data_IF_577714830429
#
_entry.id   IF_577714830429
#
_cell.length_a   1.000
_cell.length_b   1.000
_cell.length_c   1.000
_cell.angle_alpha   90.00
_cell.angle_beta   90.00
_cell.angle_gamma   90.00
#
_symmetry.space_group_name_H-M   'P 1'
#
loop_
_entity.id
_entity.type
_entity.pdbx_description
1 polymer ?
#
# COMPACT_ATOMS: atom_id res chain seq x y z
N UNK A 1 17.41 1.03 -15.17
CA UNK A 1 17.45 2.58 -16.29
C UNK A 1 19.15 2.93 -15.84
N UNK A 2 18.81 3.91 -14.59
CA UNK A 2 20.18 5.04 -14.53
C UNK A 2 21.40 4.35 -14.55
N UNK A 3 21.98 3.11 -14.39
CA UNK A 3 23.72 2.33 -14.00
C UNK A 3 24.07 1.93 -15.29
N UNK A 4 23.15 2.09 -16.52
CA UNK A 4 23.06 1.46 -17.91
C UNK A 4 23.94 2.19 -18.31
N UNK A 5 23.84 4.29 -18.41
CA UNK A 5 24.12 4.98 -19.09
C UNK A 5 24.44 6.17 -17.88
N UNK A 6 25.47 6.46 -18.14
CA UNK A 6 26.34 6.98 -16.75
C UNK A 6 25.86 8.60 -17.52
N UNK A 7 25.20 8.58 -18.37
CA UNK A 7 24.81 10.16 -18.97
C UNK A 7 23.29 10.23 -18.77
N UNK A 8 22.25 9.42 -18.53
CA UNK A 8 21.28 9.53 -18.00
C UNK A 8 21.03 10.27 -16.54
N UNK A 9 20.23 11.11 -16.13
CA UNK A 9 19.80 11.86 -14.73
C UNK A 9 18.95 10.72 -14.26
N UNK A 10 19.10 10.50 -13.23
CA UNK A 10 17.74 9.24 -12.11
C UNK A 10 16.81 9.85 -12.48
N UNK A 11 15.62 9.96 -12.41
CA UNK A 11 14.13 9.72 -12.50
C UNK A 11 13.92 10.42 -11.08
N UNK A 12 12.89 10.99 -10.88
CA UNK A 12 12.62 11.52 -9.54
C UNK A 12 11.93 10.58 -8.95
N UNK A 13 11.54 9.82 -7.99
CA UNK A 13 11.14 8.84 -7.19
C UNK A 13 9.69 8.94 -7.72
N UNK A 14 8.80 10.04 -7.98
CA UNK A 14 7.21 9.92 -8.70
C UNK A 14 7.16 9.49 -9.97
N UNK A 15 8.43 10.20 -10.48
CA UNK A 15 8.50 9.33 -12.03
C UNK A 15 8.48 7.80 -11.93
N UNK A 16 9.92 7.47 -11.06
CA UNK A 16 10.07 5.98 -10.89
C UNK A 16 8.86 5.37 -10.27
N UNK A 17 7.86 5.73 -9.84
CA UNK A 17 6.45 5.00 -8.90
C UNK A 17 5.51 5.31 -9.99
N UNK A 18 5.62 6.12 -11.12
CA UNK A 18 4.50 6.41 -12.49
C UNK A 18 4.77 5.04 -13.14
N UNK A 19 6.23 4.66 -13.41
CA UNK A 19 6.67 4.01 -14.48
C UNK A 19 6.19 2.38 -14.20
N UNK A 20 6.35 1.99 -12.27
CA UNK A 20 6.36 1.08 -11.70
C UNK A 20 4.34 0.66 -11.90
N UNK A 21 3.72 1.76 -11.97
CA UNK A 21 2.46 1.58 -11.78
C UNK A 21 2.05 1.14 -13.21
N UNK A 22 2.71 1.76 -14.24
CA UNK A 22 2.47 1.50 -15.53
C UNK A 22 3.02 -0.03 -16.59
N UNK A 23 3.49 -0.08 -15.49
CA UNK A 23 4.44 -1.53 -16.04
C UNK A 23 3.66 -2.60 -15.42
N UNK A 24 3.71 -2.68 -13.92
CA UNK A 24 3.03 -3.96 -12.92
C UNK A 24 1.39 -3.69 -13.85
N UNK A 25 0.96 -2.52 -13.99
CA UNK A 25 -0.30 -2.51 -14.31
C UNK A 25 -1.20 -3.09 -15.20
N UNK A 26 0.11 -2.43 -16.55
CA UNK A 26 -0.43 -3.80 -17.77
C UNK A 26 0.16 -4.80 -17.52
N UNK A 27 0.54 -5.47 -16.69
CA UNK A 27 0.66 -6.91 -16.90
C UNK A 27 -0.26 -7.35 -15.97
N UNK A 28 -1.02 -6.70 -14.88
CA UNK A 28 -1.66 -6.92 -14.29
C UNK A 28 -2.93 -7.01 -14.93
N UNK A 29 -3.60 -6.14 -16.01
CA UNK A 29 -4.68 -5.75 -16.60
C UNK A 29 -4.46 -7.05 -17.82
N UNK A 30 -3.56 -7.20 -18.68
CA UNK A 30 -3.75 -8.05 -19.22
C UNK A 30 -4.00 -9.77 -18.63
N UNK A 31 -3.47 -10.16 -17.07
CA UNK A 31 -3.77 -11.52 -16.67
C UNK A 31 -5.03 -11.30 -16.06
N UNK A 32 -5.85 -10.13 -15.78
CA UNK A 32 -7.27 -10.37 -15.03
C UNK A 32 -8.21 -10.23 -16.27
N UNK A 33 -7.98 -9.62 -17.70
CA UNK A 33 -8.65 -9.84 -18.60
C UNK A 33 -8.91 -11.07 -18.99
N UNK A 34 -7.81 -11.66 -19.20
CA UNK A 34 -7.71 -12.96 -19.83
C UNK A 34 -8.18 -14.16 -18.53
N UNK A 35 -8.36 -14.11 -17.71
CA UNK A 35 -9.37 -14.70 -16.54
C UNK A 35 -10.58 -14.38 -16.63
N UNK A 36 -10.79 -13.22 -16.68
CA UNK A 36 -12.12 -13.30 -16.90
C UNK A 36 -12.55 -13.49 -18.61
N UNK A 37 -12.16 -13.01 -19.29
CA UNK A 37 -12.41 -13.94 -20.69
C UNK A 37 -12.55 -15.56 -20.38
N UNK A 38 -11.68 -16.27 -19.95
CA UNK A 38 -11.46 -17.90 -19.47
C UNK A 38 -12.98 -18.40 -18.57
N UNK A 39 -13.56 -17.24 -17.91
CA UNK A 39 -14.66 -17.32 -16.94
C UNK A 39 -15.92 -17.15 -17.86
N UNK A 40 -15.68 -16.50 -19.21
CA UNK A 40 -17.15 -15.90 -19.93
C UNK A 40 -17.72 -14.83 -19.39
N UNK A 41 -16.91 -13.73 -18.86
CA UNK A 41 -16.60 -12.68 -17.96
C UNK A 41 -16.50 -11.29 -18.93
N UNK A 42 -17.59 -10.90 -19.54
CA UNK A 42 -16.85 -9.70 -20.41
C UNK A 42 -17.13 -8.37 -19.89
N UNK A 43 -15.86 -7.93 -18.84
CA UNK A 43 -15.40 -6.56 -18.02
C UNK A 43 -14.29 -6.06 -18.58
N UNK A 44 -14.09 -4.76 -18.75
CA UNK A 44 -12.91 -3.76 -19.03
C UNK A 44 -12.48 -3.92 -17.78
N UNK A 45 -10.93 -4.26 -18.07
CA UNK A 45 -9.87 -3.92 -16.86
C UNK A 45 -8.91 -2.62 -17.12
N UNK A 46 -9.27 -1.61 -16.36
CA UNK A 46 -8.71 -0.52 -16.59
C UNK A 46 -7.45 -0.42 -15.54
N UNK A 47 -6.19 0.12 -15.92
CA UNK A 47 -4.95 0.60 -15.30
C UNK A 47 -4.82 2.39 -15.09
N UNK A 48 -4.85 3.26 -13.92
CA UNK A 48 -5.16 4.34 -13.65
C UNK A 48 -3.83 4.67 -13.18
N UNK A 49 -3.04 5.40 -13.54
CA UNK A 49 -1.97 5.65 -12.94
C UNK A 49 -2.48 7.22 -11.69
N UNK A 50 -2.16 6.92 -10.49
CA UNK A 50 -2.82 7.30 -9.57
C UNK A 50 -1.61 7.93 -8.79
N UNK A 51 -2.06 9.44 -8.32
CA UNK A 51 -1.54 9.96 -7.37
C UNK A 51 -2.38 10.61 -5.99
N UNK A 52 -1.42 10.53 -5.22
CA UNK A 52 -1.79 10.60 -4.32
C UNK A 52 -1.25 11.60 -3.01
N UNK A 53 -1.96 12.99 -2.58
CA UNK A 53 -1.85 14.15 -1.92
C UNK A 53 -1.43 13.61 -0.66
N UNK A 54 -0.28 13.93 -0.55
CA UNK A 54 0.40 14.17 1.39
C UNK A 54 0.36 15.61 1.67
N UNK A 55 0.47 15.41 2.88
CA UNK A 55 0.57 16.44 3.57
C UNK A 55 2.32 17.23 3.34
N UNK A 56 2.74 18.23 2.99
CA UNK A 56 3.92 18.85 3.12
C UNK A 56 4.54 18.81 4.60
N UNK A 57 3.88 19.32 6.02
CA UNK A 57 3.94 19.16 6.81
C UNK A 57 4.12 17.76 7.60
N UNK A 58 3.91 16.62 7.10
CA UNK A 58 3.54 15.01 7.63
C UNK A 58 5.10 14.81 8.55
N UNK A 59 4.95 14.40 9.51
CA UNK A 59 6.40 14.74 10.36
C UNK A 59 7.26 13.29 9.69
N UNK A 60 6.66 12.58 8.92
CA UNK A 60 7.84 11.73 8.06
C UNK A 60 8.71 12.38 7.25
N UNK A 61 8.72 13.42 6.84
CA UNK A 61 9.08 14.37 6.12
C UNK A 61 10.52 14.82 6.69
N UNK A 62 10.48 14.62 7.91
CA UNK A 62 11.48 15.50 9.32
C UNK A 62 12.22 14.09 9.50
N UNK A 63 11.16 13.12 9.86
CA UNK A 63 12.13 11.96 10.56
C UNK A 63 11.70 10.58 9.57
N UNK A 64 12.51 10.73 8.23
CA UNK A 64 12.40 9.94 7.47
C UNK A 64 12.75 8.09 8.29
N UNK A 65 12.13 7.20 7.56
CA UNK A 65 12.27 5.94 8.14
C UNK A 65 11.75 4.32 7.24
N UNK A 66 11.14 4.72 6.45
CA UNK A 66 10.89 3.75 5.15
C UNK A 66 12.23 3.40 4.28
N UNK A 67 12.89 1.80 5.24
CA UNK A 67 13.40 1.51 4.21
C UNK A 67 13.49 1.11 2.70
N UNK A 68 13.92 1.60 1.71
CA UNK A 68 13.94 1.38 0.25
C UNK A 68 15.00 0.37 -0.22
N UNK A 69 14.93 0.16 -1.72
CA UNK A 69 16.03 -0.70 -2.25
C UNK A 69 16.86 -1.52 -1.64
N UNK A 70 18.16 -2.02 -2.62
CA UNK A 70 19.35 -3.11 -2.20
C UNK A 70 19.79 -2.38 -1.10
N UNK A 71 20.37 -3.69 -0.74
CA UNK A 71 21.95 -3.22 0.52
C UNK A 71 22.67 -2.92 -0.55
N UNK A 72 23.58 -2.06 0.55
CA UNK A 72 24.48 -0.72 -0.06
C UNK A 72 25.97 -1.36 0.40
N UNK A 73 26.91 -1.26 0.05
CA UNK A 73 28.11 -1.21 0.37
C UNK A 73 28.32 0.69 1.44
N UNK A 74 29.39 0.04 2.18
CA UNK A 74 29.74 1.54 3.13
C UNK A 74 30.24 2.44 1.90
N UNK A 75 30.90 2.32 1.10
CA UNK A 75 31.06 3.48 -0.08
C UNK A 75 30.27 3.79 -0.41
N UNK A 76 28.83 3.14 -1.28
CA UNK A 76 27.77 3.15 -1.72
C UNK A 76 26.76 3.93 -0.69
N UNK A 77 26.72 3.93 0.71
CA UNK A 77 26.43 4.59 1.50
C UNK A 77 26.48 6.06 1.65
N UNK A 78 27.88 6.31 1.59
CA UNK A 78 28.12 7.52 2.12
C UNK A 78 27.75 8.39 0.58
N UNK A 79 28.33 7.51 -0.77
CA UNK A 79 27.95 8.42 -1.74
C UNK A 79 26.66 8.79 -1.83
N UNK A 80 25.76 8.46 -1.25
CA UNK A 80 24.25 8.63 -1.44
C UNK A 80 24.20 9.59 -0.16
N UNK A 81 24.69 9.60 0.86
CA UNK A 81 24.54 10.64 1.80
C UNK A 81 24.95 12.08 1.20
N UNK A 82 26.19 11.82 0.50
CA UNK A 82 26.50 13.44 -0.50
C UNK A 82 25.80 13.96 -1.72
N UNK A 83 24.81 12.60 -1.74
CA UNK A 83 23.60 13.58 -2.73
C UNK A 83 22.56 13.77 -2.50
N UNK A 84 22.74 13.95 -0.64
CA UNK A 84 21.43 14.36 0.49
C UNK A 84 20.37 13.20 0.74
N UNK A 85 20.46 12.04 0.23
CA UNK A 85 19.89 11.12 1.03
C UNK A 85 20.27 10.61 1.82
N UNK A 86 19.17 9.56 2.99
CA UNK A 86 19.34 9.43 3.52
C UNK A 86 19.35 7.46 3.91
N UNK A 87 20.12 7.03 4.83
CA UNK A 87 20.59 5.64 5.23
C UNK A 87 20.69 5.53 6.18
N UNK A 88 20.22 4.09 6.33
CA UNK A 88 20.33 3.32 7.97
C UNK A 88 21.20 1.85 7.47
N UNK A 89 22.04 1.99 8.52
CA UNK A 89 22.30 0.46 8.67
C UNK A 89 21.64 -0.49 8.59
N UNK A 90 21.55 -1.51 8.24
CA UNK A 90 20.72 -3.03 7.88
C UNK A 90 21.72 -4.45 8.39
N UNK A 91 21.16 -5.06 8.39
CA UNK A 91 22.17 -6.61 8.18
C UNK A 91 22.55 -6.75 6.46
N UNK A 92 23.89 -6.91 6.77
CA UNK A 92 24.56 -7.03 5.16
C UNK A 92 24.91 -5.99 5.18
N UNK A 93 25.00 -4.59 5.37
CA UNK A 93 25.11 -3.09 4.93
C UNK A 93 24.14 -2.06 5.34
N UNK A 94 23.84 -0.82 4.60
CA UNK A 94 23.23 -0.12 4.09
C UNK A 94 22.32 0.36 3.38
N UNK A 95 20.91 0.71 4.06
CA UNK A 95 19.75 1.13 3.08
C UNK A 95 19.12 1.98 2.58
N UNK A 96 19.08 2.90 1.73
CA UNK A 96 17.91 4.20 1.92
C UNK A 96 17.05 4.28 2.59
N UNK A 97 16.28 5.11 3.26
CA UNK A 97 15.33 5.39 4.07
C UNK A 97 14.47 6.57 3.14
N UNK A 98 13.15 7.11 3.03
CA UNK A 98 12.67 7.92 2.95
C UNK A 98 11.88 8.15 3.85
N UNK A 99 10.97 9.44 3.37
CA UNK A 99 9.30 9.72 4.20
C UNK A 99 8.36 8.39 3.70
N UNK A 100 7.77 8.62 4.49
CA UNK A 100 6.30 7.60 4.59
C UNK A 100 5.02 8.34 4.89
N UNK A 101 4.50 9.64 4.33
CA UNK A 101 3.49 10.64 4.99
C UNK A 101 2.41 9.69 5.05
N UNK A 102 1.39 9.65 5.65
CA UNK A 102 0.23 9.42 5.09
C UNK A 102 -0.91 9.87 4.03
N UNK A 103 -1.57 8.99 3.48
CA UNK A 103 -2.66 9.31 2.24
C UNK A 103 -3.63 10.83 2.56
N UNK A 104 -3.68 11.78 1.93
CA UNK A 104 -4.63 12.90 2.32
C UNK A 104 -5.86 12.66 1.50
N UNK A 105 -5.47 12.77 -0.06
CA UNK A 105 -6.90 12.31 -0.71
C UNK A 105 -6.13 11.67 -2.00
N UNK A 106 -6.98 10.96 -3.25
CA UNK A 106 -6.77 10.24 -4.25
C UNK A 106 -6.96 11.32 -5.01
N UNK A 107 -6.04 12.06 -6.46
CA UNK A 107 -6.30 12.92 -6.93
C UNK A 107 -6.93 12.46 -8.29
N UNK A 108 -7.36 11.09 -8.46
CA UNK A 108 -7.73 10.52 -9.78
C UNK A 108 -9.30 9.82 -9.45
N UNK A 109 -9.29 9.88 -8.27
CA UNK A 109 -10.78 9.47 -7.24
C UNK A 109 -12.20 9.67 -8.11
N UNK A 110 -12.21 10.80 -8.25
CA UNK A 110 -13.48 10.77 -9.64
C UNK A 110 -13.18 10.00 -10.96
N UNK A 111 -12.26 9.31 -11.41
CA UNK A 111 -12.20 9.01 -12.79
C UNK A 111 -12.30 7.59 -12.36
N UNK A 112 -12.04 6.80 -11.13
CA UNK A 112 -11.85 5.59 -10.75
C UNK A 112 -13.29 5.34 -10.25
N UNK A 113 -13.84 6.36 -9.60
CA UNK A 113 -15.23 6.05 -9.64
C UNK A 113 -16.27 5.85 -11.05
N UNK A 114 -15.90 7.03 -11.87
CA UNK A 114 -16.81 6.48 -12.92
C UNK A 114 -16.60 5.02 -13.66
N UNK A 115 -15.11 4.65 -14.01
CA UNK A 115 -14.79 3.41 -14.13
C UNK A 115 -15.75 2.15 -13.29
N UNK A 116 -15.79 2.44 -11.90
CA UNK A 116 -16.69 1.07 -10.83
C UNK A 116 -17.70 1.42 -12.09
N UNK A 117 -18.54 2.55 -11.61
CA UNK A 117 -19.91 3.08 -12.20
C UNK A 117 -20.21 2.51 -13.21
N UNK A 118 -19.39 2.34 -14.68
CA UNK A 118 -19.17 1.31 -15.73
C UNK A 118 -19.25 0.58 -15.19
N UNK A 119 -18.76 -0.95 -14.20
CA UNK A 119 -18.96 -1.56 -14.36
C UNK A 119 -17.37 -2.58 -14.31
N UNK A 120 -16.69 -1.63 -14.76
CA UNK A 120 -15.47 -2.08 -14.63
C UNK A 120 -14.39 -2.83 -13.53
N UNK A 121 -13.58 -3.24 -13.96
CA UNK A 121 -12.43 -3.52 -13.15
C UNK A 121 -11.18 -2.89 -13.24
N UNK A 122 -11.13 -1.99 -11.96
CA UNK A 122 -9.58 -0.68 -11.79
C UNK A 122 -9.03 -1.34 -10.97
N UNK A 123 -7.41 -0.99 -11.58
CA UNK A 123 -6.00 -1.36 -10.86
C UNK A 123 -5.71 0.41 -10.35
N UNK A 124 -5.73 0.63 -9.10
CA UNK A 124 -5.70 1.86 -9.01
C UNK A 124 -4.33 1.83 -7.96
N UNK A 125 -3.63 3.01 -7.58
CA UNK A 125 -2.17 2.76 -6.06
C UNK A 125 -1.77 2.20 -6.38
N UNK A 126 -1.35 1.57 -7.63
CA UNK A 126 -0.04 0.44 -6.92
C UNK A 126 1.33 1.54 -6.25
N UNK A 127 1.58 -0.02 -5.69
CA UNK A 127 2.48 0.62 -4.86
C UNK A 127 2.67 1.57 -3.72
N UNK A 128 1.05 1.97 -3.70
CA UNK A 128 0.63 3.33 -2.48
C UNK A 128 0.21 4.52 -3.50
N UNK A 129 0.35 4.60 -4.64
CA UNK A 129 0.35 5.92 -5.45
C UNK A 129 1.83 6.69 -5.69
N UNK A 130 1.03 6.77 -6.71
CA UNK A 130 2.54 8.59 -6.75
C UNK A 130 2.80 9.88 -5.71
N UNK A 131 3.29 9.90 -4.49
CA UNK A 131 3.17 11.22 -3.73
C UNK A 131 3.48 12.08 -4.23
N UNK A 132 2.39 13.11 -4.19
CA UNK A 132 2.45 14.31 -4.09
C UNK A 132 1.76 15.18 -3.56
N UNK A 133 2.91 16.83 -3.28
CA UNK A 133 2.20 17.71 -2.71
C UNK A 133 1.85 18.88 -3.67
N UNK A 134 0.26 19.10 -2.95
CA UNK A 134 -0.51 20.02 -3.63
C UNK A 134 -0.17 21.49 -3.28
N UNK A 135 0.39 22.83 -4.32
CA UNK A 135 0.93 24.12 -4.10
C UNK A 135 0.21 24.48 -5.06
N UNK A 136 -0.61 25.80 -4.92
CA UNK A 136 -1.21 26.59 -6.02
C UNK A 136 -2.04 25.97 -7.22
N UNK A 137 -2.83 25.17 -6.67
CA UNK A 137 -2.90 24.10 -8.01
C UNK A 137 -1.99 23.35 -9.26
N UNK A 138 -1.01 23.47 -8.69
CA UNK A 138 0.12 22.46 -8.85
C UNK A 138 0.51 21.37 -8.44
N UNK A 139 0.54 20.18 -8.99
CA UNK A 139 0.94 19.11 -8.14
C UNK A 139 2.52 18.58 -8.37
N UNK A 140 2.83 18.40 -7.19
CA UNK A 140 4.83 18.46 -7.36
C UNK A 140 4.77 16.97 -6.70
N UNK A 141 5.55 16.08 -7.30
CA UNK A 141 6.00 15.11 -7.51
C UNK A 141 6.83 15.00 -6.13
N UNK A 142 6.33 14.25 -4.91
CA UNK A 142 7.74 13.97 -3.38
C UNK A 142 8.31 13.56 -3.70
N UNK A 143 9.83 13.09 -2.66
CA UNK A 143 10.54 12.26 -2.69
C UNK A 143 9.86 11.61 -1.18
N UNK A 144 9.38 10.75 -1.63
CA UNK A 144 8.41 9.88 -0.61
C UNK A 144 8.18 8.58 -0.88
N UNK A 145 7.63 7.41 -0.45
CA UNK A 145 6.34 6.50 -0.46
C UNK A 145 5.39 6.39 0.31
N UNK A 146 4.06 5.87 -0.02
CA UNK A 146 3.08 6.19 0.90
C UNK A 146 2.54 4.21 0.92
N UNK A 147 2.94 4.35 2.56
CA UNK A 147 2.27 2.71 2.61
C UNK A 147 0.78 2.03 2.01
N UNK A 148 0.98 1.23 0.91
CA UNK A 148 -0.07 0.68 0.30
C UNK A 148 -1.43 0.37 1.20
N UNK A 149 -0.78 -0.29 2.00
CA UNK A 149 -1.77 -0.65 2.84
C UNK A 149 -3.01 0.66 3.26
N UNK A 150 -2.45 1.67 3.98
CA UNK A 150 -3.12 3.03 4.04
C UNK A 150 -3.69 3.47 2.76
N UNK A 151 -2.90 3.68 1.82
CA UNK A 151 -3.64 4.07 0.48
C UNK A 151 -4.96 3.24 0.11
N UNK A 152 -4.91 1.83 0.52
CA UNK A 152 -5.80 0.88 0.00
C UNK A 152 -7.04 1.00 0.91
N UNK A 153 -7.03 1.54 1.90
CA UNK A 153 -7.93 2.20 3.10
C UNK A 153 -8.56 3.13 2.89
N UNK A 154 -8.18 4.37 2.33
CA UNK A 154 -8.66 5.29 2.03
C UNK A 154 -9.03 5.19 0.45
N UNK A 155 -8.41 4.58 -0.89
CA UNK A 155 -9.45 4.65 -1.83
C UNK A 155 -10.86 3.41 -1.70
N UNK A 156 -10.75 2.57 -0.40
CA UNK A 156 -12.00 1.84 -0.27
C UNK A 156 -13.06 2.91 0.43
N UNK A 157 -12.28 3.91 1.44
CA UNK A 157 -13.22 5.71 1.69
C UNK A 157 -13.85 5.90 0.64
N UNK A 158 -13.02 6.15 -0.23
CA UNK A 158 -13.41 7.46 -1.13
C UNK A 158 -14.51 6.87 -2.20
N UNK A 159 -14.11 5.52 -2.52
CA UNK A 159 -15.11 5.01 -3.19
C UNK A 159 -16.65 4.35 -2.84
N UNK A 160 -16.41 4.00 -1.27
CA UNK A 160 -17.37 3.92 -0.97
C UNK A 160 -17.50 2.47 -0.60
N UNK A 161 -16.68 1.63 -0.35
CA UNK A 161 -16.50 0.39 -1.07
C UNK A 161 -17.34 -0.21 0.36
N UNK A 162 -17.85 -1.37 0.33
CA UNK A 162 -18.32 -2.28 1.39
C UNK A 162 -17.63 -3.18 2.49
N UNK A 163 -16.41 -3.29 1.10
CA UNK A 163 -15.31 -4.42 1.78
C UNK A 163 -14.13 -4.45 1.77
N UNK A 164 -13.10 -4.22 2.28
CA UNK A 164 -11.43 -3.78 2.33
C UNK A 164 -10.96 -5.18 2.28
N UNK A 165 -10.69 -5.93 1.45
CA UNK A 165 -9.81 -7.33 1.52
C UNK A 165 -8.11 -7.03 1.05
N UNK A 166 -7.37 -7.51 2.36
CA UNK A 166 -5.99 -7.12 2.80
C UNK A 166 -5.29 -8.56 2.09
N UNK A 167 -4.19 -9.38 1.09
CA UNK A 167 -3.98 -9.98 0.94
C UNK A 167 -2.20 -10.31 1.32
N UNK A 168 -1.99 -10.76 2.21
CA UNK A 168 -0.55 -10.85 2.60
C UNK A 168 0.13 -12.14 2.46
N UNK A 169 1.03 -12.73 3.38
CA UNK A 169 1.47 -13.89 3.33
C UNK A 169 1.05 -14.79 4.12
N UNK A 170 0.22 -14.49 5.26
CA UNK A 170 -0.38 -15.22 6.48
C UNK A 170 -2.18 -15.67 6.24
N UNK A 171 -2.46 -16.52 6.41
CA UNK A 171 -3.47 -17.11 6.45
C UNK A 171 -4.86 -16.56 6.97
N UNK A 172 -4.07 -16.39 8.62
CA UNK A 172 -4.93 -15.76 9.61
C UNK A 172 -3.75 -15.03 10.40
N UNK A 173 -4.26 -13.62 11.17
CA UNK A 173 -3.80 -13.02 12.00
C UNK A 173 -3.19 -13.81 13.29
N UNK A 174 -2.28 -13.47 14.31
CA UNK A 174 -2.16 -14.34 15.49
C UNK A 174 -1.27 -12.95 16.06
N UNK A 175 -1.88 -13.19 17.41
CA UNK A 175 -1.68 -11.79 18.40
C UNK A 175 -0.86 -13.45 19.35
N UNK A 176 0.27 -12.23 20.19
CA UNK A 176 1.19 -12.82 21.09
C UNK A 176 2.29 -13.59 19.86
N UNK A 177 2.32 -13.78 19.30
CA UNK A 177 3.50 -14.87 18.27
C UNK A 177 4.46 -15.05 19.22
N UNK A 178 4.75 -16.69 18.88
CA UNK A 178 6.34 -17.18 19.67
C UNK A 178 5.81 -17.26 21.65
N UNK A 179 5.03 -17.27 21.87
CA UNK A 179 4.39 -17.03 23.29
C UNK A 179 3.45 -18.47 23.64
N UNK A 180 3.07 -18.85 24.81
CA UNK A 180 2.43 -20.19 25.01
C UNK A 180 1.37 -19.59 24.67
N UNK A 181 0.72 -18.26 24.78
CA UNK A 181 -0.73 -17.86 24.38
C UNK A 181 -1.00 -17.60 23.13
N UNK A 182 -0.16 -17.49 22.23
CA UNK A 182 -0.37 -17.57 20.47
C UNK A 182 -1.37 -18.01 20.02
N UNK A 183 -2.70 -17.16 19.69
CA UNK A 183 -3.65 -17.26 18.88
C UNK A 183 -4.22 -16.81 17.86
N UNK A 184 -4.40 -17.85 16.83
CA UNK A 184 -5.50 -17.47 15.62
C UNK A 184 -6.46 -16.37 15.23
N UNK A 185 -6.61 -15.41 15.18
CA UNK A 185 -7.99 -14.25 15.21
C UNK A 185 -8.82 -14.62 13.68
N UNK A 186 -10.05 -15.03 14.11
CA UNK A 186 -10.91 -15.45 12.79
C UNK A 186 -11.62 -14.39 12.49
N UNK A 187 -12.79 -13.80 13.73
CA UNK A 187 -13.16 -12.46 13.85
C UNK A 187 -13.33 -11.88 14.99
N UNK A 188 -13.20 -10.38 14.82
CA UNK A 188 -12.88 -9.21 15.77
C UNK A 188 -13.96 -8.06 15.09
N UNK A 189 -14.08 -7.49 16.58
CA UNK A 189 -14.54 -6.14 16.41
C UNK A 189 -13.61 -5.18 16.15
N UNK A 190 -13.85 -4.05 15.72
CA UNK A 190 -12.84 -2.58 15.30
C UNK A 190 -12.22 -2.51 16.89
N UNK A 191 -12.74 -2.34 17.98
CA UNK A 191 -12.73 -1.84 19.33
C UNK A 191 -11.64 -3.27 19.95
N UNK A 192 -11.84 -4.59 19.50
CA UNK A 192 -10.70 -5.30 19.72
C UNK A 192 -9.55 -5.24 18.95
N UNK A 193 -9.40 -4.64 17.39
CA UNK A 193 -8.69 -4.40 16.81
C UNK A 193 -7.55 -3.45 17.40
N UNK A 194 -8.10 -2.16 17.86
CA UNK A 194 -7.67 -0.94 18.56
C UNK A 194 -6.39 -1.56 19.85
N UNK A 195 -7.51 -2.53 20.63
CA UNK A 195 -6.81 -2.91 21.25
C UNK A 195 -5.51 -3.63 21.22
N UNK A 196 -5.29 -4.83 20.63
CA UNK A 196 -4.49 -5.14 19.94
C UNK A 196 -3.25 -4.13 19.56
N UNK A 197 -3.43 -3.25 18.70
CA UNK A 197 -3.32 -2.26 18.10
C UNK A 197 -1.98 -1.59 19.31
N UNK A 198 -2.87 -0.66 20.28
CA UNK A 198 -2.22 -0.56 21.46
C UNK A 198 -1.72 -1.04 21.85
N UNK A 199 -1.64 -2.83 22.38
CA UNK A 199 -0.91 -3.46 22.81
C UNK A 199 -0.16 -3.95 22.46
N UNK A 200 0.35 -3.69 21.49
CA UNK A 200 1.82 -3.37 20.47
C UNK A 200 1.96 -5.19 19.87
N UNK A 201 0.50 -6.28 19.50
CA UNK A 201 0.89 -7.38 19.02
C UNK A 201 1.17 -7.32 17.64
N UNK A 202 1.38 -6.00 16.82
CA UNK A 202 1.40 -6.05 15.32
C UNK A 202 2.82 -5.31 15.22
N UNK A 203 3.66 -5.90 14.15
CA UNK A 203 4.86 -5.31 13.97
C UNK A 203 5.12 -4.18 13.06
N UNK A 204 5.78 -3.57 13.78
CA UNK A 204 5.50 -1.42 13.03
C UNK A 204 5.05 -1.66 11.57
N UNK A 205 5.82 -2.39 10.82
CA UNK A 205 6.39 -2.65 8.81
C UNK A 205 6.06 -3.17 8.67
N UNK A 206 5.00 -4.33 8.93
CA UNK A 206 4.30 -5.77 8.36
C UNK A 206 2.84 -5.05 8.51
N UNK A 207 2.11 -5.71 9.83
CA UNK A 207 0.79 -5.99 10.03
C UNK A 207 0.19 -4.79 10.39
N UNK A 208 0.70 -3.88 11.24
CA UNK A 208 0.32 -2.90 11.72
C UNK A 208 -0.09 -2.06 11.04
N UNK A 209 -0.11 -1.71 9.50
CA UNK A 209 -0.41 -0.62 8.97
C UNK A 209 -1.85 -1.18 7.86
N UNK A 210 -1.83 -2.60 8.30
CA UNK A 210 -3.01 -3.32 7.49
C UNK A 210 -4.00 -3.32 8.76
N UNK A 211 -3.54 -3.51 9.52
CA UNK A 211 -5.19 -3.38 11.18
C UNK A 211 -5.04 -1.74 10.93
N UNK A 212 -4.28 -0.90 10.84
CA UNK A 212 -4.66 0.54 10.64
C UNK A 212 -5.64 0.82 9.41
N UNK A 213 -5.06 0.48 8.33
CA UNK A 213 -5.96 0.84 7.59
C UNK A 213 -7.26 -0.10 6.99
N UNK A 214 -7.66 -1.15 7.87
CA UNK A 214 -8.43 -1.85 8.47
C UNK A 214 -9.41 -0.90 8.81
N UNK A 215 -8.86 -0.56 10.63
CA UNK A 215 -9.99 0.19 11.03
C UNK A 215 -10.67 1.65 10.87
N UNK A 216 -9.22 2.77 10.05
CA UNK A 216 -9.88 3.63 9.81
C UNK A 216 -10.80 3.63 9.15
N UNK A 217 -10.98 2.65 8.09
CA UNK A 217 -11.91 2.23 6.87
C UNK A 217 -13.47 1.91 7.36
N UNK A 218 -13.13 0.61 8.42
CA UNK A 218 -14.18 0.71 9.29
C UNK A 218 -14.53 1.22 10.05
N UNK A 219 -14.26 2.44 10.28
CA UNK A 219 -14.89 3.86 11.29
C UNK A 219 -15.63 4.51 10.35
N UNK A 220 -15.57 4.43 9.16
CA UNK A 220 -16.14 5.74 9.01
C UNK A 220 -17.67 5.67 8.11
N UNK A 221 -18.22 4.25 7.89
CA UNK A 221 -19.36 3.80 7.69
C UNK A 221 -19.64 2.33 8.38
N UNK A 222 -20.88 2.29 9.04
CA UNK A 222 -21.40 1.24 9.56
C UNK A 222 -21.96 -0.01 8.48
N UNK A 223 -21.65 -1.39 8.93
CA UNK A 223 -21.98 -1.92 7.88
C UNK A 223 -20.82 -2.66 6.71
N UNK A 224 -19.38 -1.78 7.25
CA UNK A 224 -18.70 -2.70 6.25
C UNK A 224 -17.66 -3.29 7.16
N UNK A 225 -17.11 -4.47 6.14
CA UNK A 225 -15.74 -5.34 6.70
C UNK A 225 -15.00 -4.99 6.23
N UNK A 226 -13.44 -5.61 6.99
CA UNK A 226 -11.92 -6.36 5.97
C UNK A 226 -11.70 -7.11 6.20
N UNK A 227 -11.52 -8.05 5.55
CA UNK A 227 -10.84 -9.05 5.47
C UNK A 227 -8.96 -9.23 4.94
N UNK A 228 -8.11 -9.73 5.86
CA UNK A 228 -6.74 -9.90 6.20
C UNK A 228 -6.77 -11.39 5.94
N UNK A 229 -6.23 -11.73 4.86
CA UNK A 229 -5.91 -13.07 4.53
C UNK A 229 -4.42 -13.31 3.58
N UNK A 230 -4.16 -14.68 2.95
CA UNK A 230 -3.10 -15.14 2.28
C UNK A 230 -3.69 -15.36 0.67
N UNK A 231 -2.91 -15.43 -0.47
CA UNK A 231 -3.71 -15.10 -1.38
C UNK A 231 -3.62 -16.44 -2.05
N UNK A 232 -3.95 -17.41 -1.34
CA UNK A 232 -3.97 -18.64 -1.54
C UNK A 232 -4.91 -19.38 -1.04
N UNK A 233 -5.49 -18.60 0.08
CA UNK A 233 -6.50 -18.99 0.45
C UNK A 233 -7.85 -17.97 0.58
N UNK A 234 -7.52 -17.13 -0.54
CA UNK A 234 -8.44 -16.06 -0.70
C UNK A 234 -10.22 -16.34 -1.00
N UNK A 235 -10.34 -17.47 -1.78
CA UNK A 235 -11.67 -18.41 -2.05
C UNK A 235 -12.15 -18.43 -0.80
N UNK A 236 -11.29 -19.78 0.32
CA UNK A 236 -11.68 -19.97 1.69
C UNK A 236 -12.33 -18.92 2.15
N UNK A 237 -11.31 -18.01 2.20
CA UNK A 237 -11.65 -16.88 3.04
C UNK A 237 -13.08 -15.83 3.05
N UNK A 238 -13.07 -15.51 1.43
CA UNK A 238 -14.37 -15.46 1.20
C UNK A 238 -15.63 -16.05 1.36
N UNK A 239 -15.42 -17.57 1.64
CA UNK A 239 -16.94 -18.54 1.73
C UNK A 239 -16.72 -18.36 3.84
N UNK A 240 -16.00 -17.52 4.22
CA UNK A 240 -15.92 -17.47 5.84
C UNK A 240 -15.10 -18.68 6.64
N UNK A 241 -14.68 -19.14 5.94
CA UNK A 241 -14.20 -20.50 6.34
C UNK A 241 -12.80 -20.29 7.18
N UNK A 242 -11.71 -18.93 6.52
CA UNK A 242 -10.37 -18.89 6.94
C UNK A 242 -10.19 -17.09 6.78
N UNK A 243 -9.12 -17.20 7.32
CA UNK A 243 -8.84 -15.23 6.84
C UNK A 243 -9.14 -14.82 8.37
N UNK A 244 -8.50 -13.22 8.70
CA UNK A 244 -9.21 -12.97 9.84
C UNK A 244 -10.11 -11.47 9.50
N UNK A 245 -11.07 -11.54 9.94
CA UNK A 245 -12.12 -10.94 9.75
C UNK A 245 -12.50 -9.76 10.66
N UNK A 246 -12.75 -8.37 10.50
CA UNK A 246 -12.59 -7.26 10.95
C UNK A 246 -14.09 -6.51 10.79
N UNK A 247 -15.04 -6.11 11.95
CA UNK A 247 -16.28 -5.68 11.88
C UNK A 247 -16.82 -4.81 12.76
#
# INVERSE_FOLDING_TARGET
>A
FGKAHPDYTFAPMSVCSAMSQGYIGYDLQNAIRAELLNKGIYKTVSTVLTQVVVDPYDEAFYKPGKVIGRVMTEEEAEAEEKKGNHVTAVEGGFRRIVAAPNPVSIVEIDAIKALLDADQVVIACGGGGIPVLEQDHRLKGASAVIEKDLTAGKMAEETDADSLIILTSVEKVKINMDRPEEEELREISVDQAKAYMEEGHFGKYNMYPKFRAAVEFLEKREGRSALITSFDKLDEALKGKTGTLIR
#
